data_IF_548573747777
#
_entry.id   IF_548573747777
#
_cell.length_a   1.000
_cell.length_b   1.000
_cell.length_c   1.000
_cell.angle_alpha   90.00
_cell.angle_beta   90.00
_cell.angle_gamma   90.00
#
_symmetry.space_group_name_H-M   'P 1'
#
loop_
_entity.id
_entity.type
_entity.pdbx_description
1 polymer ?
#
# COMPACT_ATOMS: atom_id res chain seq x y z
N UNK A 1 -4.10 -19.75 -0.13
CA UNK A 1 -3.17 -19.94 -0.98
C UNK A 1 -1.61 -18.78 -0.68
N UNK A 2 -0.68 -18.87 -0.12
CA UNK A 2 0.04 -17.75 -0.44
C UNK A 2 -0.08 -17.25 -1.36
N UNK A 3 -0.34 -15.54 -1.16
CA UNK A 3 0.35 -14.81 -2.37
C UNK A 3 1.65 -14.95 -2.62
N UNK A 4 1.57 -14.95 -4.20
CA UNK A 4 2.55 -14.98 -5.17
C UNK A 4 3.35 -13.64 -5.04
N UNK A 5 4.71 -13.55 -4.57
CA UNK A 5 5.63 -12.12 -5.42
C UNK A 5 6.17 -12.55 -6.13
N UNK A 6 6.14 -11.11 -7.15
CA UNK A 6 6.47 -11.51 -8.62
C UNK A 6 7.65 -10.42 -8.39
N UNK A 7 7.90 -8.98 -7.73
CA UNK A 7 9.03 -8.38 -7.50
C UNK A 7 9.23 -7.63 -6.08
N UNK A 8 10.32 -7.37 -6.04
CA UNK A 8 10.22 -6.47 -4.66
C UNK A 8 11.34 -5.06 -5.12
N UNK A 9 11.35 -3.78 -4.29
CA UNK A 9 11.53 -2.52 -5.26
C UNK A 9 12.56 -2.26 -3.43
N UNK A 10 13.57 -2.16 -4.01
CA UNK A 10 14.59 -1.46 -3.07
C UNK A 10 15.06 0.42 -3.58
N UNK A 11 14.77 0.99 -2.49
CA UNK A 11 15.33 2.39 -2.77
C UNK A 11 16.19 3.29 -1.29
N UNK A 12 16.29 4.06 -2.02
CA UNK A 12 17.07 4.99 -0.61
C UNK A 12 15.83 5.69 0.09
N UNK A 13 16.05 6.26 1.14
CA UNK A 13 15.24 6.54 2.07
C UNK A 13 14.57 8.20 0.92
N UNK A 14 15.80 8.56 0.55
CA UNK A 14 15.15 9.90 -0.71
C UNK A 14 14.63 9.82 -1.74
N UNK A 15 14.87 8.34 -2.52
CA UNK A 15 14.25 7.84 -3.62
C UNK A 15 12.72 8.09 -3.27
N UNK A 16 12.72 7.16 -2.12
CA UNK A 16 11.22 6.96 -2.13
C UNK A 16 10.37 8.24 -1.49
N UNK A 17 10.92 9.29 -0.59
CA UNK A 17 10.39 9.98 -0.82
C UNK A 17 9.99 11.36 -1.36
N UNK A 18 10.78 11.73 -2.56
CA UNK A 18 10.75 11.93 -3.70
C UNK A 18 9.66 11.35 -4.79
N UNK A 19 9.44 9.73 -4.71
CA UNK A 19 8.89 8.97 -5.58
C UNK A 19 7.19 9.27 -4.79
N UNK A 20 7.53 9.18 -3.53
CA UNK A 20 5.51 9.21 -3.13
C UNK A 20 4.96 10.93 -3.50
N UNK A 21 5.93 11.97 -3.02
CA UNK A 21 5.57 13.25 -4.04
C UNK A 21 5.10 12.86 -5.33
N UNK A 22 6.03 12.81 -6.02
CA UNK A 22 5.36 12.81 -7.03
C UNK A 22 4.17 11.56 -8.12
N UNK A 23 4.00 10.50 -6.81
CA UNK A 23 2.92 9.64 -7.15
C UNK A 23 1.60 10.25 -6.41
N UNK A 24 1.71 11.51 -5.77
CA UNK A 24 0.81 11.71 -4.71
C UNK A 24 -0.15 12.86 -6.06
N UNK A 25 0.84 13.57 -6.76
CA UNK A 25 0.53 14.70 -7.76
C UNK A 25 0.19 14.27 -8.73
N UNK A 26 0.70 12.87 -9.48
CA UNK A 26 0.10 12.48 -10.72
C UNK A 26 -1.31 11.71 -10.26
N UNK A 27 -1.49 11.14 -8.78
CA UNK A 27 -3.16 10.60 -8.70
C UNK A 27 -3.71 11.66 -8.79
N UNK A 28 -3.32 13.13 -7.97
CA UNK A 28 -4.70 14.25 -7.97
C UNK A 28 -4.97 14.88 -9.29
N UNK A 29 -4.11 14.78 -10.47
CA UNK A 29 -4.43 14.80 -12.09
C UNK A 29 -4.64 14.20 -12.48
N UNK A 30 -4.55 13.09 -11.71
CA UNK A 30 -5.27 11.69 -12.80
C UNK A 30 -7.36 11.71 -12.61
N UNK A 31 -7.36 12.16 -11.28
CA UNK A 31 -8.42 11.72 -10.37
C UNK A 31 -9.40 13.50 -10.94
N UNK A 32 -8.74 14.28 -10.83
CA UNK A 32 -9.15 15.81 -11.68
C UNK A 32 -10.02 15.53 -13.21
N UNK A 33 -8.96 14.73 -14.05
CA UNK A 33 -9.30 14.73 -15.16
C UNK A 33 -10.48 13.59 -15.72
N UNK A 34 -9.93 12.32 -14.57
CA UNK A 34 -10.98 11.12 -15.08
C UNK A 34 -11.97 10.47 -13.94
N UNK A 35 -11.80 10.95 -12.72
CA UNK A 35 -13.15 11.10 -12.19
C UNK A 35 -11.91 10.19 -10.74
N UNK A 36 -12.67 9.87 -9.49
CA UNK A 36 -12.06 9.67 -8.74
C UNK A 36 -11.53 8.08 -8.54
N UNK A 37 -10.83 7.26 -8.17
CA UNK A 37 -9.89 5.64 -7.75
C UNK A 37 -11.09 5.38 -7.20
N UNK A 38 -11.74 4.26 -6.90
CA UNK A 38 -12.54 3.58 -6.06
C UNK A 38 -11.51 2.41 -5.38
N UNK A 39 -11.28 3.24 -3.92
CA UNK A 39 -10.76 1.97 -3.49
C UNK A 39 -11.68 0.63 -2.60
N UNK A 40 -11.75 -0.24 -3.29
CA UNK A 40 -12.00 -1.50 -2.33
C UNK A 40 -11.84 -1.52 -1.16
N UNK A 41 -13.15 -1.62 -0.45
CA UNK A 41 -12.91 -1.66 1.12
C UNK A 41 -13.07 -1.00 2.06
N UNK A 42 -13.97 0.47 2.23
CA UNK A 42 -14.26 1.23 2.97
C UNK A 42 -15.04 0.87 4.32
N UNK A 43 -14.71 -0.40 4.71
CA UNK A 43 -15.44 -0.80 5.61
C UNK A 43 -14.69 -1.58 6.36
N UNK A 44 -13.60 -2.38 6.55
CA UNK A 44 -13.51 -3.75 7.30
C UNK A 44 -11.41 -4.27 7.22
N UNK A 45 -11.10 -4.19 6.53
CA UNK A 45 -9.50 -4.63 6.21
C UNK A 45 -8.57 -3.66 5.40
N UNK A 46 -7.82 -2.59 5.90
CA UNK A 46 -6.52 -2.09 5.48
C UNK A 46 -5.73 -3.54 4.54
N UNK A 47 -5.08 -2.52 3.60
CA UNK A 47 -3.78 -3.36 3.30
C UNK A 47 -3.12 -3.60 4.28
N UNK A 48 -2.68 -2.57 4.92
CA UNK A 48 -1.81 -2.27 6.01
C UNK A 48 -2.34 -3.17 7.31
N UNK A 49 -3.32 -3.60 7.56
CA UNK A 49 -3.86 -4.95 8.01
C UNK A 49 -3.66 -5.96 8.25
N UNK A 50 -3.32 -6.21 6.40
CA UNK A 50 -2.48 -7.66 6.13
C UNK A 50 -1.04 -7.76 5.97
N UNK A 51 -0.30 -6.58 6.04
CA UNK A 51 0.96 -6.36 5.55
C UNK A 51 1.45 -6.16 6.87
N UNK A 52 1.08 -5.68 7.84
CA UNK A 52 2.05 -5.33 9.66
C UNK A 52 1.17 -5.81 10.48
N UNK A 53 0.72 -7.00 10.48
CA UNK A 53 0.36 -7.82 11.37
C UNK A 53 1.24 -7.96 12.72
N UNK A 54 1.60 -7.79 14.19
CA UNK A 54 2.12 -8.31 14.50
C UNK A 54 2.48 -9.99 14.81
N UNK A 55 3.72 -10.84 14.90
CA UNK A 55 3.37 -12.06 15.00
C UNK A 55 3.19 -12.23 16.21
N UNK A 56 1.83 -13.05 16.16
CA UNK A 56 1.33 -14.35 16.90
C UNK A 56 2.16 -14.48 17.77
N UNK A 57 2.27 -14.28 19.32
CA UNK A 57 3.03 -15.32 20.41
C UNK A 57 2.58 -16.45 20.01
N UNK A 58 3.81 -17.65 20.28
CA UNK A 58 3.29 -19.07 20.45
C UNK A 58 2.58 -19.55 21.35
N UNK A 59 2.28 -18.61 22.51
CA UNK A 59 1.46 -19.01 23.85
C UNK A 59 0.24 -18.73 23.97
N UNK A 60 -0.82 -19.32 23.26
CA UNK A 60 -1.77 -19.22 23.21
C UNK A 60 -2.91 -20.51 22.65
N UNK A 61 -2.44 -21.46 23.65
CA UNK A 61 -3.16 -22.79 24.28
C UNK A 61 -3.37 -23.25 25.36
#
# INVERSE_FOLDING_TARGET
TPPKIYSRILMSPLSAKLFYKALGENLAKYESNFGEIPVPGGGSSSLAEYLFRPPQSPDEE
#
